data_IF_823519484352
#
_entry.id   IF_823519484352
#
_cell.length_a   1.000
_cell.length_b   1.000
_cell.length_c   1.000
_cell.angle_alpha   90.00
_cell.angle_beta   90.00
_cell.angle_gamma   90.00
#
_symmetry.space_group_name_H-M   'P 1'
#
loop_
_entity.id
_entity.type
_entity.pdbx_description
1 polymer ?
#
# COMPACT_ATOMS: atom_id res chain seq x y z
N UNK A 1 -10.65 -3.32 -17.80
CA UNK A 1 -10.50 -1.77 -16.95
C UNK A 1 -9.62 -0.94 -17.74
N UNK A 2 -9.89 0.55 -18.28
CA UNK A 2 -9.14 1.30 -18.39
C UNK A 2 -8.07 2.03 -17.44
N UNK A 3 -6.91 2.38 -17.87
CA UNK A 3 -5.76 3.16 -16.47
C UNK A 3 -6.50 4.73 -16.75
N UNK A 4 -5.96 5.33 -15.44
CA UNK A 4 -6.30 6.56 -16.11
C UNK A 4 -5.19 7.57 -16.33
N UNK A 5 -5.52 9.13 -16.55
CA UNK A 5 -4.72 10.21 -17.18
C UNK A 5 -3.45 9.96 -16.60
N UNK A 6 -3.07 9.50 -15.32
CA UNK A 6 -2.20 9.91 -14.97
C UNK A 6 -0.75 8.74 -14.65
N UNK A 7 -1.57 7.66 -15.72
CA UNK A 7 -0.82 6.20 -15.83
C UNK A 7 0.61 6.25 -17.11
N UNK A 8 1.79 6.49 -16.84
CA UNK A 8 2.92 6.85 -18.04
C UNK A 8 2.86 5.25 -18.80
N UNK A 9 2.77 4.30 -17.77
CA UNK A 9 2.98 3.01 -18.25
C UNK A 9 1.78 1.93 -17.72
N UNK A 10 1.10 1.72 -18.89
CA UNK A 10 0.06 0.92 -18.51
C UNK A 10 0.58 -1.10 -18.46
N UNK A 11 0.42 -1.33 -17.55
CA UNK A 11 1.03 -2.95 -17.41
C UNK A 11 -0.57 -3.85 -17.62
N UNK A 12 -0.81 -4.77 -18.22
CA UNK A 12 -1.76 -5.54 -18.96
C UNK A 12 -1.29 -6.70 -18.15
N UNK A 13 -1.67 -6.98 -17.05
CA UNK A 13 -1.50 -8.57 -16.36
C UNK A 13 -2.30 -9.80 -16.49
N UNK A 14 -3.37 -9.66 -17.29
CA UNK A 14 -4.60 -10.69 -17.25
C UNK A 14 -4.74 -11.54 -16.02
N UNK A 15 -4.23 -10.87 -14.79
CA UNK A 15 -4.19 -11.79 -13.20
C UNK A 15 -5.34 -10.99 -12.30
N UNK A 16 -6.47 -10.57 -13.03
CA UNK A 16 -7.87 -10.12 -12.32
C UNK A 16 -7.56 -9.33 -11.29
N UNK A 17 -7.89 -9.43 -10.11
CA UNK A 17 -7.89 -9.27 -8.51
C UNK A 17 -6.15 -9.54 -8.25
N UNK A 18 -5.87 -10.81 -8.45
CA UNK A 18 -4.35 -11.41 -8.01
C UNK A 18 -3.42 -10.33 -8.14
N UNK A 19 -3.30 -9.04 -9.19
CA UNK A 19 -2.75 -8.55 -9.68
C UNK A 19 -2.31 -7.32 -8.09
N UNK A 20 -3.39 -7.66 -7.46
CA UNK A 20 -2.80 -6.18 -6.03
C UNK A 20 -1.70 -7.06 -5.23
N UNK A 21 -1.46 -7.91 -5.51
CA UNK A 21 0.32 -8.04 -4.91
C UNK A 21 1.02 -8.18 -5.64
N UNK A 22 0.91 -7.65 -7.12
CA UNK A 22 2.16 -6.53 -7.63
C UNK A 22 2.28 -5.29 -6.75
N UNK A 23 1.61 -4.85 -6.27
CA UNK A 23 1.19 -3.48 -6.29
C UNK A 23 2.54 -3.08 -5.10
N UNK A 24 2.55 -3.69 -3.44
CA UNK A 24 3.11 -3.75 -2.70
C UNK A 24 4.45 -4.56 -3.16
N UNK A 25 4.79 -5.62 -3.91
CA UNK A 25 5.87 -6.24 -4.47
C UNK A 25 6.81 -5.40 -5.05
N UNK A 26 6.52 -4.34 -6.31
CA UNK A 26 7.10 -3.47 -6.73
C UNK A 26 7.70 -1.94 -5.86
N UNK A 27 6.92 -2.00 -5.01
CA UNK A 27 6.75 -0.75 -3.90
C UNK A 27 8.22 -0.79 -2.64
N UNK A 28 9.00 -0.31 -2.30
CA UNK A 28 9.59 -0.03 -0.99
C UNK A 28 8.73 -0.07 -0.04
N UNK A 29 7.86 0.74 0.10
CA UNK A 29 6.79 0.61 1.08
C UNK A 29 5.50 1.15 0.95
N UNK A 30 4.71 0.98 1.64
CA UNK A 30 3.05 1.41 0.82
C UNK A 30 2.31 2.13 1.96
N UNK A 31 1.71 3.33 1.15
CA UNK A 31 0.96 4.30 2.19
C UNK A 31 -0.63 3.62 1.51
N UNK A 32 -1.28 3.48 2.65
CA UNK A 32 -2.50 2.49 2.45
C UNK A 32 -3.87 4.04 2.68
N UNK A 33 -4.33 4.26 1.74
CA UNK A 33 -5.59 5.38 2.08
C UNK A 33 -6.69 5.09 2.19
N UNK A 34 -7.72 5.68 2.79
CA UNK A 34 -9.36 4.91 2.56
C UNK A 34 -9.69 4.43 1.66
N UNK A 35 -10.09 3.01 2.06
CA UNK A 35 -10.58 1.70 0.87
C UNK A 35 -11.11 1.30 1.24
N UNK A 36 -12.03 -0.05 0.51
CA UNK A 36 -12.38 -1.46 0.68
C UNK A 36 -11.37 -2.62 0.80
N UNK A 37 -12.30 -3.70 0.39
CA UNK A 37 -11.41 -5.08 0.49
C UNK A 37 -10.10 -5.14 -0.34
N UNK A 38 -10.26 -4.23 -1.52
CA UNK A 38 -9.07 -4.72 -2.15
C UNK A 38 -8.08 -3.62 -1.48
N UNK A 39 -8.00 -2.41 -1.22
CA UNK A 39 -6.73 -2.26 -0.04
C UNK A 39 -6.62 -2.51 1.16
N UNK A 40 -7.50 -3.20 1.92
CA UNK A 40 -7.24 -4.70 2.92
C UNK A 40 -6.36 -5.51 1.75
N UNK A 41 -6.62 -6.18 1.06
CA UNK A 41 -5.52 -7.44 0.54
C UNK A 41 -4.08 -6.43 0.48
N UNK A 42 -3.90 -5.32 -0.27
CA UNK A 42 -2.89 -5.03 -0.38
C UNK A 42 -1.73 -4.82 0.75
N UNK A 43 -2.87 -4.14 1.75
CA UNK A 43 -1.78 -3.98 2.95
C UNK A 43 -1.76 -5.64 3.95
N UNK A 44 -2.24 -6.47 3.83
CA UNK A 44 -1.80 -7.77 4.01
C UNK A 44 -0.77 -8.10 2.65
N UNK A 45 -0.46 -8.27 1.86
CA UNK A 45 0.36 -8.90 0.83
C UNK A 45 1.64 -7.78 1.06
N UNK A 46 1.65 -6.16 2.09
CA UNK A 46 2.60 -5.46 1.80
C UNK A 46 3.33 -5.98 3.53
N UNK A 47 2.67 -6.82 4.40
CA UNK A 47 2.75 -7.68 5.45
C UNK A 47 3.77 -8.70 5.09
N UNK A 48 3.29 -9.63 3.96
CA UNK A 48 3.63 -10.67 3.42
C UNK A 48 5.28 -10.38 2.93
N UNK A 49 5.24 -9.35 2.29
CA UNK A 49 6.54 -8.49 1.45
C UNK A 49 7.03 -8.19 2.58
N UNK A 50 7.20 -8.25 3.82
CA UNK A 50 7.95 -7.46 4.93
C UNK A 50 8.16 -5.72 4.33
N UNK A 51 6.93 -5.34 3.68
CA UNK A 51 7.33 -3.47 3.41
C UNK A 51 5.95 -3.08 4.82
N UNK A 52 7.02 -2.05 5.00
CA UNK A 52 7.03 -0.74 5.87
C UNK A 52 5.46 -0.12 5.40
N UNK A 53 4.42 -0.35 6.23
CA UNK A 53 2.71 0.48 5.87
C UNK A 53 2.49 1.59 6.54
N UNK A 54 2.26 2.57 5.84
CA UNK A 54 1.93 3.57 6.95
C UNK A 54 -0.14 3.78 6.08
N UNK A 55 -0.79 3.91 7.14
CA UNK A 55 -2.02 4.22 6.49
C UNK A 55 -2.48 5.92 7.03
N UNK A 56 -3.48 5.94 6.27
CA UNK A 56 -3.96 7.63 5.74
C UNK A 56 -5.19 7.42 5.80
N UNK A 57 -6.04 8.30 6.94
CA UNK A 57 -7.87 7.78 6.70
C UNK A 57 -8.51 6.40 6.52
N UNK A 58 -6.84 5.39 6.83
CA UNK A 58 -7.52 3.86 6.43
C UNK A 58 -8.37 2.33 7.51
N UNK A 59 -8.00 1.99 7.03
CA UNK A 59 -8.70 0.85 8.34
C UNK A 59 -8.03 0.26 9.60
N UNK A 60 -8.16 0.48 10.58
CA UNK A 60 -8.19 0.53 12.08
C UNK A 60 -7.85 -1.81 11.76
N UNK A 61 -7.05 -2.11 12.03
CA UNK A 61 -6.02 -3.56 12.00
C UNK A 61 -5.93 -3.86 13.40
N UNK A 62 -6.20 -4.90 13.75
CA UNK A 62 -5.57 -5.88 14.63
C UNK A 62 -4.44 -6.01 14.69
N UNK A 63 -3.67 -6.41 15.78
CA UNK A 63 -1.86 -6.70 15.60
C UNK A 63 -1.71 -7.70 14.57
N UNK A 64 -1.49 -7.38 13.55
CA UNK A 64 -1.65 -8.77 12.03
C UNK A 64 0.19 -9.04 12.03
N UNK A 65 1.22 -8.63 13.37
CA UNK A 65 2.73 -8.27 12.69
C UNK A 65 2.43 -7.83 11.46
N UNK A 66 1.98 -6.69 11.03
CA UNK A 66 2.23 -5.61 10.24
C UNK A 66 2.35 -4.60 11.09
N UNK A 67 3.60 -3.90 10.60
CA UNK A 67 4.38 -2.20 11.15
C UNK A 67 3.71 -1.49 10.56
N UNK A 68 2.34 -0.99 11.16
CA UNK A 68 1.31 -0.08 10.63
C UNK A 68 0.90 0.54 11.25
N UNK A 69 2.27 2.21 10.65
CA UNK A 69 1.91 3.62 11.47
C UNK A 69 0.63 4.14 11.09
N UNK A 70 -0.16 4.98 11.43
CA UNK A 70 -1.31 5.99 10.96
C UNK A 70 -0.49 7.57 10.81
N UNK A 71 -0.96 7.99 9.73
CA UNK A 71 -0.76 9.38 9.95
C UNK A 71 -1.95 10.31 9.35
N UNK A 72 -1.93 11.64 10.09
CA UNK A 72 -3.34 12.10 9.97
C UNK A 72 -2.95 13.44 8.21
N UNK A 73 -1.65 13.21 7.83
CA UNK A 73 -2.00 14.15 6.26
C UNK A 73 -0.76 13.45 5.42
N UNK A 74 -0.90 13.99 4.57
CA UNK A 74 0.04 13.35 3.05
C UNK A 74 1.60 13.31 3.12
N UNK A 75 1.91 14.98 3.82
CA UNK A 75 3.09 15.01 4.39
C UNK A 75 3.91 14.31 5.32
N UNK A 76 2.98 14.28 6.50
CA UNK A 76 3.38 13.04 7.52
C UNK A 76 3.40 11.76 7.16
N UNK A 77 2.49 11.16 5.92
CA UNK A 77 2.29 9.76 5.79
C UNK A 77 3.85 9.72 4.69
N UNK A 78 4.10 10.49 4.10
CA UNK A 78 5.46 10.62 3.29
C UNK A 78 6.77 10.36 4.00
N UNK A 79 6.75 11.30 4.95
CA UNK A 79 7.74 11.24 6.01
C UNK A 79 8.18 9.85 7.24
N UNK A 80 6.96 9.43 6.88
CA UNK A 80 7.02 8.53 7.69
C UNK A 80 7.62 6.88 7.03
N UNK A 81 7.09 6.77 6.00
CA UNK A 81 7.50 5.86 4.92
C UNK A 81 8.68 6.16 4.57
N UNK A 82 9.10 6.97 4.37
CA UNK A 82 10.69 7.18 4.27
C UNK A 82 11.68 6.76 5.26
N UNK A 83 11.59 7.51 6.36
CA UNK A 83 11.82 7.26 7.38
C UNK A 83 11.79 5.55 8.02
N UNK A 84 10.74 4.73 7.37
CA UNK A 84 10.71 3.38 7.64
C UNK A 84 11.28 2.55 6.37
N UNK A 85 11.72 3.06 5.29
CA UNK A 85 12.43 2.68 4.66
C UNK A 85 14.05 2.39 4.71
N UNK A 86 14.24 3.65 5.15
CA UNK A 86 16.10 4.04 5.35
C UNK A 86 16.29 3.12 6.48
N UNK A 87 15.20 2.49 7.56
CA UNK A 87 15.83 1.45 9.08
C UNK A 87 16.44 0.26 8.34
#
# INVERSE_FOLDING_TARGET
SRANEYVDVPIATGLGHARNALVPLNGDAVIALAGGVGTLSEIGFAGIYDRPVVGLETHELPPLEIDLETAETPEAAVDAVEAAVER
#
